data_IF_511876214442
#
_entry.id   IF_511876214442
#
_cell.length_a   1.000
_cell.length_b   1.000
_cell.length_c   1.000
_cell.angle_alpha   90.00
_cell.angle_beta   90.00
_cell.angle_gamma   90.00
#
_symmetry.space_group_name_H-M   'P 1'
#
loop_
_entity.id
_entity.type
_entity.pdbx_description
1 polymer ?
#
# COMPACT_ATOMS: atom_id res chain seq x y z
N UNK A 1 18.68 3.36 2.11
CA UNK A 1 17.42 3.91 3.38
C UNK A 1 16.59 4.03 2.17
N UNK A 2 15.47 2.50 2.04
CA UNK A 2 14.29 3.00 1.48
C UNK A 2 14.02 1.26 1.01
N UNK A 3 14.29 0.39 1.48
CA UNK A 3 13.45 -1.08 1.33
C UNK A 3 12.97 -0.86 2.15
N UNK A 4 13.20 -1.16 3.37
CA UNK A 4 12.31 -1.27 4.96
C UNK A 4 10.93 -1.10 4.58
N UNK A 5 10.20 -0.98 3.81
CA UNK A 5 8.71 -0.68 3.73
C UNK A 5 8.05 -1.53 2.68
N UNK A 6 8.43 -2.84 1.61
CA UNK A 6 8.09 -3.70 1.72
C UNK A 6 7.37 -4.55 2.48
N UNK A 7 8.29 -5.14 3.46
CA UNK A 7 7.79 -6.24 4.92
C UNK A 7 6.94 -5.44 5.83
N UNK A 8 7.31 -3.79 6.08
CA UNK A 8 6.25 -3.08 6.84
C UNK A 8 4.65 -3.27 6.65
N UNK A 9 4.25 -2.77 5.56
CA UNK A 9 3.13 -3.07 4.64
C UNK A 9 2.44 -4.32 5.25
N UNK A 10 2.74 -5.51 5.95
CA UNK A 10 1.70 -6.05 6.55
C UNK A 10 1.84 -6.33 8.15
N UNK A 11 2.22 -5.34 8.49
CA UNK A 11 2.34 -4.82 10.19
C UNK A 11 2.00 -3.42 10.39
N UNK A 12 1.02 -3.09 9.96
CA UNK A 12 0.28 -2.10 10.89
C UNK A 12 -1.48 -2.24 10.91
N UNK A 13 -2.13 -3.13 11.45
CA UNK A 13 -3.30 -3.29 11.58
C UNK A 13 -3.26 -3.54 13.46
N UNK A 14 -2.65 -3.24 14.06
CA UNK A 14 -3.21 -3.34 15.73
C UNK A 14 -2.76 -1.70 16.49
N UNK A 15 -3.24 -1.65 16.99
CA UNK A 15 -3.51 -0.72 18.13
C UNK A 15 -4.05 0.63 17.69
N UNK A 16 -5.04 1.01 17.49
CA UNK A 16 -5.72 2.12 17.15
C UNK A 16 -7.04 2.33 18.36
N UNK A 17 -6.58 1.44 19.72
CA UNK A 17 -7.46 1.86 20.85
C UNK A 17 -7.93 3.69 20.95
N UNK A 18 -9.42 3.91 21.23
CA UNK A 18 -9.14 4.75 22.16
C UNK A 18 -10.37 6.08 21.45
N UNK A 19 -10.90 5.82 19.94
CA UNK A 19 -12.23 6.59 19.73
C UNK A 19 -12.91 5.27 19.38
N UNK A 20 -14.47 5.35 19.50
CA UNK A 20 -15.37 4.12 18.72
C UNK A 20 -16.06 5.35 17.61
N UNK A 21 -15.54 5.39 16.95
CA UNK A 21 -15.93 6.26 15.88
C UNK A 21 -16.58 5.19 15.11
N UNK A 22 -18.45 5.34 15.34
CA UNK A 22 -19.20 4.22 14.18
C UNK A 22 -18.90 4.29 12.87
N UNK A 23 -18.40 2.97 12.37
CA UNK A 23 -18.07 2.67 11.16
C UNK A 23 -19.12 2.14 10.66
N UNK A 24 -18.88 2.59 9.10
CA UNK A 24 -20.59 1.08 9.09
C UNK A 24 -19.68 0.98 7.17
N UNK A 25 -20.15 -0.56 7.09
CA UNK A 25 -20.11 -0.95 5.59
C UNK A 25 -20.52 -0.01 4.11
N UNK A 26 -20.19 -0.02 3.28
CA UNK A 26 -21.04 0.77 2.06
C UNK A 26 -21.32 -0.32 1.11
N UNK A 27 -22.51 0.15 0.50
CA UNK A 27 -23.29 -1.03 -0.37
C UNK A 27 -21.78 -1.08 -1.83
N UNK A 28 -20.85 -1.71 -1.88
CA UNK A 28 -20.19 -1.91 -2.89
C UNK A 28 -19.79 -3.48 -2.72
N UNK A 29 -19.81 -3.93 -4.12
CA UNK A 29 -19.02 -4.98 -3.86
C UNK A 29 -17.31 -4.64 -4.85
N UNK A 30 -16.79 -4.96 -3.41
CA UNK A 30 -15.19 -4.83 -3.99
C UNK A 30 -14.22 -5.81 -4.71
N UNK A 31 -14.87 -7.01 -4.62
CA UNK A 31 -14.36 -8.13 -5.86
C UNK A 31 -13.76 -8.11 -6.96
N UNK A 32 -14.42 -6.64 -7.92
CA UNK A 32 -14.33 -6.41 -9.33
C UNK A 32 -12.89 -5.09 -9.16
N UNK A 33 -12.67 -4.90 -8.38
CA UNK A 33 -11.42 -3.91 -7.92
C UNK A 33 -9.89 -4.55 -8.11
N UNK A 34 -10.30 -6.23 -7.63
CA UNK A 34 -9.09 -6.67 -7.73
C UNK A 34 -8.48 -6.97 -8.78
N UNK A 35 -9.55 -7.07 -10.38
CA UNK A 35 -9.25 -7.18 -11.75
C UNK A 35 -8.61 -5.85 -12.55
N UNK A 36 -9.15 -5.13 -11.45
CA UNK A 36 -8.56 -3.49 -12.10
C UNK A 36 -6.68 -3.39 -11.43
N UNK A 37 -6.50 -4.09 -11.14
CA UNK A 37 -4.59 -3.65 -10.72
C UNK A 37 -4.11 -4.57 -12.06
N UNK A 38 -3.23 -3.75 -12.13
CA UNK A 38 -2.43 -3.97 -13.53
C UNK A 38 -1.31 -5.19 -12.56
N UNK A 39 -0.60 -6.39 -13.22
CA UNK A 39 0.12 -7.04 -13.03
C UNK A 39 1.53 -6.37 -13.18
N UNK A 40 2.27 -6.59 -12.10
CA UNK A 40 3.78 -6.13 -12.43
C UNK A 40 4.37 -6.56 -13.90
N UNK A 41 5.35 -5.22 -14.73
CA UNK A 41 5.44 -5.48 -15.87
C UNK A 41 6.49 -6.58 -16.14
N UNK A 42 6.19 -7.41 -17.32
CA UNK A 42 7.29 -8.24 -17.72
C UNK A 42 8.50 -8.49 -17.85
N UNK A 43 8.76 -7.22 -18.13
CA UNK A 43 10.13 -6.84 -18.33
C UNK A 43 10.64 -5.43 -18.12
N UNK A 44 11.63 -4.76 -18.03
CA UNK A 44 12.18 -3.02 -18.33
C UNK A 44 11.59 -2.15 -19.13
N UNK A 45 11.40 -2.78 -20.25
CA UNK A 45 11.24 -1.84 -21.29
C UNK A 45 9.48 -1.94 -21.36
N UNK A 46 8.67 -2.62 -21.13
CA UNK A 46 7.44 -2.51 -20.79
C UNK A 46 6.69 -1.70 -19.87
N UNK A 47 7.76 -2.05 -18.64
CA UNK A 47 7.51 -0.90 -17.46
C UNK A 47 7.81 0.34 -18.08
N UNK A 48 8.84 0.55 -19.07
CA UNK A 48 8.95 2.37 -19.37
C UNK A 48 8.10 2.61 -20.52
N UNK A 49 7.90 2.05 -21.53
CA UNK A 49 6.39 1.91 -22.57
C UNK A 49 5.17 2.32 -21.81
N UNK A 50 5.03 2.42 -20.71
CA UNK A 50 3.64 2.33 -20.21
C UNK A 50 3.59 3.67 -19.20
N UNK A 51 4.70 3.87 -19.19
CA UNK A 51 4.91 5.29 -17.52
C UNK A 51 5.32 5.95 -18.74
N UNK A 52 5.54 7.26 -18.22
CA UNK A 52 5.58 8.74 -18.77
C UNK A 52 6.97 8.55 -17.99
N UNK A 53 7.66 8.53 -18.21
CA UNK A 53 9.35 8.93 -18.07
C UNK A 53 9.95 9.99 -18.86
N UNK A 54 10.84 11.04 -18.19
CA UNK A 54 11.79 12.25 -17.72
C UNK A 54 13.36 11.38 -17.94
N UNK A 55 13.87 12.40 -18.24
CA UNK A 55 15.81 12.03 -17.65
C UNK A 55 15.40 11.82 -16.32
N UNK A 56 14.75 12.63 -15.15
CA UNK A 56 14.83 12.90 -14.16
C UNK A 56 13.78 11.82 -13.34
N UNK A 57 12.70 11.40 -13.80
CA UNK A 57 11.48 10.85 -13.02
C UNK A 57 10.60 9.51 -13.80
N UNK A 58 10.44 8.35 -13.45
CA UNK A 58 9.42 7.98 -14.11
C UNK A 58 8.33 7.96 -12.84
N UNK A 59 7.35 8.21 -13.63
CA UNK A 59 5.95 7.86 -12.76
C UNK A 59 4.96 7.29 -13.39
N UNK A 60 4.42 5.88 -12.43
CA UNK A 60 3.39 5.36 -13.14
C UNK A 60 1.70 6.00 -12.41
N UNK A 61 1.69 6.96 -11.83
CA UNK A 61 0.77 7.81 -11.30
C UNK A 61 -0.82 7.65 -12.24
N UNK A 62 -0.21 7.45 -13.92
CA UNK A 62 -1.29 7.66 -15.36
C UNK A 62 -1.87 5.84 -15.23
N UNK A 63 -1.07 4.92 -14.38
CA UNK A 63 -1.43 3.53 -14.37
C UNK A 63 -2.56 3.12 -13.25
N UNK A 64 -2.05 4.06 -11.83
CA UNK A 64 -2.65 3.35 -10.77
C UNK A 64 -3.38 4.14 -9.51
N UNK A 65 -3.10 5.49 -10.16
CA UNK A 65 -3.80 6.43 -8.96
C UNK A 65 -5.19 6.88 -9.18
N UNK A 66 -5.38 6.37 -10.15
CA UNK A 66 -7.26 6.38 -10.34
C UNK A 66 -8.11 5.30 -9.24
N UNK A 67 -7.50 4.08 -9.69
CA UNK A 67 -8.09 3.19 -8.52
C UNK A 67 -7.43 3.14 -7.18
N UNK A 68 -6.65 3.83 -7.04
CA UNK A 68 -5.93 3.74 -5.83
C UNK A 68 -6.40 5.05 -4.67
N UNK A 69 -7.06 6.31 -5.31
CA UNK A 69 -7.81 7.54 -5.51
C UNK A 69 -9.80 6.59 -5.09
N UNK A 70 -9.83 5.96 -5.76
CA UNK A 70 -11.20 5.79 -5.84
C UNK A 70 -10.95 4.65 -4.51
N UNK A 71 -9.78 3.98 -4.24
CA UNK A 71 -10.29 2.70 -2.77
C UNK A 71 -10.16 3.90 -1.80
N UNK A 72 -9.01 4.28 -1.58
CA UNK A 72 -8.65 5.55 -0.32
C UNK A 72 -10.48 6.40 -0.01
N UNK A 73 -11.22 6.65 -1.52
CA UNK A 73 -12.01 7.51 -1.05
C UNK A 73 -13.13 6.63 -0.37
N UNK A 74 -13.38 5.21 -0.75
CA UNK A 74 -14.00 4.55 -0.33
C UNK A 74 -14.17 4.18 1.14
N UNK A 75 -12.85 3.76 1.17
CA UNK A 75 -12.10 3.16 2.85
C UNK A 75 -12.03 4.83 3.70
N UNK A 76 -11.93 6.17 2.92
CA UNK A 76 -12.56 7.26 3.85
C UNK A 76 -14.69 7.39 4.26
N UNK A 77 -15.14 6.19 3.36
CA UNK A 77 -16.52 6.34 3.66
C UNK A 77 -16.72 5.27 4.25
N UNK A 78 -15.66 3.91 4.16
CA UNK A 78 -16.39 3.19 4.89
C UNK A 78 -16.22 3.35 6.55
N UNK A 79 -14.79 4.23 6.71
CA UNK A 79 -14.16 4.71 8.46
C UNK A 79 -14.56 5.99 8.50
N UNK A 80 -14.91 6.51 8.01
CA UNK A 80 -15.93 8.15 7.99
C UNK A 80 -16.65 7.83 9.92
N UNK A 81 -16.44 8.68 10.67
CA UNK A 81 -17.13 8.79 11.73
C UNK A 81 -19.02 9.25 11.86
N UNK A 82 -19.42 7.78 11.44
CA UNK A 82 -21.05 8.10 11.89
C UNK A 82 -22.18 8.04 13.16
N UNK A 83 -23.01 8.02 12.99
CA UNK A 83 -23.91 9.00 14.72
C UNK A 83 -23.56 9.74 15.39
N UNK A 84 -23.97 10.03 16.64
CA UNK A 84 -23.08 11.03 17.59
C UNK A 84 -21.95 11.38 17.31
N UNK A 85 -21.20 10.50 17.32
CA UNK A 85 -19.77 10.63 17.37
C UNK A 85 -19.29 11.21 15.72
N UNK A 86 -20.02 11.10 14.82
CA UNK A 86 -20.02 12.18 13.15
C UNK A 86 -20.57 13.38 13.73
N UNK A 87 -21.22 13.23 14.48
CA UNK A 87 -21.88 14.72 14.65
C UNK A 87 -21.25 15.44 15.85
N UNK A 88 -20.11 14.84 16.23
CA UNK A 88 -19.33 15.96 17.54
C UNK A 88 -18.67 16.09 16.54
N UNK A 89 -17.97 15.22 15.41
CA UNK A 89 -16.59 15.91 14.99
C UNK A 89 -17.02 16.88 14.37
N UNK A 90 -18.28 16.84 13.57
CA UNK A 90 -18.57 18.02 12.49
C UNK A 90 -18.31 19.05 13.37
N UNK A 91 -19.16 19.33 14.57
CA UNK A 91 -19.32 19.85 15.87
C UNK A 91 -17.81 21.53 16.29
N UNK A 92 -16.76 19.96 15.88
CA UNK A 92 -15.69 20.01 16.13
C UNK A 92 -14.43 21.02 15.46
N UNK A 93 -15.42 21.11 14.23
CA UNK A 93 -14.33 21.25 12.89
C UNK A 93 -15.26 22.51 12.50
N UNK A 94 -16.23 22.85 13.03
CA UNK A 94 -17.03 23.92 13.12
C UNK A 94 -16.23 25.17 13.43
N UNK A 95 -16.30 26.42 12.54
CA UNK A 95 -14.81 27.41 12.28
C UNK A 95 -15.34 28.31 13.76
N UNK A 96 -17.05 28.52 13.95
CA UNK A 96 -17.79 28.85 14.97
C UNK A 96 -17.73 28.58 16.39
N UNK A 97 -17.57 27.37 16.54
CA UNK A 97 -17.48 26.23 17.49
C UNK A 97 -15.99 26.54 18.02
N UNK A 98 -14.58 26.09 16.99
CA UNK A 98 -13.85 26.83 17.71
C UNK A 98 -13.42 28.03 18.01
N UNK A 99 -13.68 28.69 17.38
CA UNK A 99 -13.68 30.43 18.48
C UNK A 99 -14.68 30.69 19.03
N UNK A 100 -15.40 29.50 19.60
CA UNK A 100 -15.91 29.13 21.34
C UNK A 100 -15.30 28.68 22.05
N UNK A 101 -14.85 27.25 22.06
CA UNK A 101 -13.97 26.34 22.63
C UNK A 101 -12.56 27.46 23.07
N UNK A 102 -11.65 28.02 22.07
CA UNK A 102 -11.34 29.41 22.55
C UNK A 102 -11.33 30.50 23.35
N UNK A 103 -12.49 31.00 23.47
CA UNK A 103 -12.80 31.70 24.55
C UNK A 103 -13.66 31.12 26.24
N UNK A 104 -13.65 29.90 26.11
CA UNK A 104 -14.16 29.13 27.10
C UNK A 104 -12.60 29.38 28.11
N UNK A 105 -13.13 29.27 29.18
CA UNK A 105 -11.96 29.39 30.80
C UNK A 105 -11.53 27.82 30.76
N UNK A 106 -10.92 27.46 31.26
CA UNK A 106 -10.22 25.67 31.96
C UNK A 106 -11.89 25.53 32.29
N UNK A 107 -12.29 25.72 33.41
CA UNK A 107 -13.27 25.14 33.98
C UNK A 107 -14.54 24.56 32.89
N UNK A 108 -14.98 25.80 32.12
CA UNK A 108 -15.83 25.58 30.71
C UNK A 108 -15.33 24.34 29.88
N UNK A 109 -13.84 24.54 29.74
CA UNK A 109 -13.80 22.88 28.53
C UNK A 109 -13.67 22.00 29.37
N UNK A 110 -13.30 21.32 30.71
CA UNK A 110 -13.63 20.61 31.57
C UNK A 110 -14.74 20.20 31.63
N UNK A 111 -16.04 20.85 32.06
CA UNK A 111 -17.06 20.65 32.39
C UNK A 111 -17.50 20.16 30.63
N UNK A 112 -17.11 20.63 29.37
CA UNK A 112 -17.58 20.48 28.32
C UNK A 112 -16.68 19.12 27.89
N UNK A 113 -15.72 18.72 27.98
CA UNK A 113 -14.76 17.47 27.93
C UNK A 113 -15.66 16.44 29.10
N UNK A 114 -16.22 16.65 30.06
CA UNK A 114 -16.75 15.87 30.89
C UNK A 114 -18.28 15.58 30.65
N UNK A 115 -19.07 16.12 29.57
CA UNK A 115 -20.29 16.29 29.03
C UNK A 115 -19.83 15.28 27.62
N UNK A 116 -19.03 15.55 27.22
CA UNK A 116 -18.46 14.50 26.16
C UNK A 116 -18.08 13.36 26.35
N UNK A 117 -17.56 12.92 27.63
CA UNK A 117 -17.41 11.83 28.32
C UNK A 117 -18.32 11.20 28.76
N UNK A 118 -19.57 11.98 29.26
CA UNK A 118 -20.51 11.23 30.26
C UNK A 118 -21.85 10.78 28.89
N UNK A 119 -21.85 11.83 27.56
CA UNK A 119 -23.01 11.34 26.60
C UNK A 119 -22.28 10.36 25.48
N UNK A 120 -21.16 9.86 25.50
CA UNK A 120 -20.37 8.80 24.83
C UNK A 120 -19.64 8.42 25.46
N UNK A 121 -19.80 8.13 27.07
CA UNK A 121 -19.92 6.48 27.92
C UNK A 121 -20.17 5.70 26.69
N UNK A 122 -19.98 4.44 26.80
CA UNK A 122 -20.37 3.22 25.71
C UNK A 122 -21.59 3.27 27.17
N UNK A 123 -22.81 3.42 26.82
CA UNK A 123 -23.96 3.49 27.52
C UNK A 123 -23.74 1.78 27.69
N UNK A 124 -23.80 0.58 28.76
CA UNK A 124 -23.80 -0.57 28.60
C UNK A 124 -25.01 -0.77 27.66
N UNK A 125 -24.02 -1.51 26.65
CA UNK A 125 -25.68 -1.68 25.03
C UNK A 125 -26.19 -3.29 25.64
N UNK A 126 -27.62 -2.62 25.73
CA UNK A 126 -28.09 -4.00 26.19
C UNK A 126 -27.67 -4.98 24.57
N UNK A 127 -26.58 -5.68 25.29
CA UNK A 127 -26.77 -6.78 23.62
C UNK A 127 -27.60 -7.53 23.41
N UNK A 128 -28.35 -7.42 22.02
CA UNK A 128 -29.45 -7.70 21.63
C UNK A 128 -28.87 -8.94 20.10
N UNK A 129 -29.28 -10.12 20.55
CA UNK A 129 -28.56 -10.85 19.46
C UNK A 129 -28.97 -10.94 18.41
N UNK A 130 -27.35 -10.79 17.33
CA UNK A 130 -27.64 -10.71 15.68
C UNK A 130 -28.71 -11.87 15.62
N UNK A 131 -29.08 -11.11 13.99
CA UNK A 131 -29.81 -12.33 13.26
C UNK A 131 -28.93 -13.57 12.31
N UNK A 132 -29.06 -14.42 12.16
CA UNK A 132 -28.08 -15.17 11.71
C UNK A 132 -27.30 -15.17 10.86
N UNK A 133 -27.63 -14.29 9.55
CA UNK A 133 -27.00 -13.46 8.34
C UNK A 133 -26.00 -12.89 8.62
N UNK A 134 -26.23 -12.08 10.00
CA UNK A 134 -25.35 -11.28 10.29
C UNK A 134 -23.90 -12.07 11.33
N UNK A 135 -24.75 -13.12 12.41
CA UNK A 135 -23.77 -14.27 12.98
C UNK A 135 -22.53 -14.65 11.88
N UNK A 136 -23.23 -15.10 10.76
CA UNK A 136 -22.38 -15.86 9.73
C UNK A 136 -21.44 -14.71 8.88
N UNK A 137 -21.88 -13.72 8.96
CA UNK A 137 -20.70 -12.56 8.27
C UNK A 137 -19.72 -12.56 9.29
N UNK A 138 -19.94 -12.33 10.95
CA UNK A 138 -18.98 -12.53 11.68
C UNK A 138 -17.97 -13.48 12.10
N UNK A 139 -18.95 -13.99 12.14
CA UNK A 139 -17.94 -15.68 12.14
C UNK A 139 -16.60 -15.42 11.27
N UNK A 140 -17.16 -15.27 10.07
CA UNK A 140 -16.38 -15.03 8.81
C UNK A 140 -14.81 -14.09 8.71
N UNK A 141 -15.39 -13.10 9.75
CA UNK A 141 -14.46 -12.31 10.36
C UNK A 141 -13.37 -12.84 11.40
N UNK A 142 -13.69 -13.60 12.07
CA UNK A 142 -12.80 -14.29 13.16
C UNK A 142 -12.17 -15.18 12.29
N UNK A 143 -12.62 -16.05 11.68
CA UNK A 143 -12.14 -17.13 10.73
C UNK A 143 -10.83 -16.00 9.86
N UNK A 144 -11.28 -14.54 9.40
CA UNK A 144 -10.06 -14.20 8.54
C UNK A 144 -8.77 -13.39 9.43
N UNK A 145 -9.40 -13.27 10.79
CA UNK A 145 -8.68 -12.99 11.84
C UNK A 145 -7.36 -14.09 12.87
N UNK A 146 -8.00 -15.17 12.68
CA UNK A 146 -7.43 -16.64 12.77
C UNK A 146 -6.39 -16.66 11.46
N UNK A 147 -7.06 -17.16 10.39
CA UNK A 147 -5.77 -16.75 9.13
C UNK A 147 -4.38 -15.97 9.57
N UNK A 148 -4.87 -14.63 9.28
CA UNK A 148 -3.63 -13.61 9.26
C UNK A 148 -3.12 -13.97 10.67
N UNK A 149 -3.70 -13.80 12.05
CA UNK A 149 -2.63 -14.69 12.80
C UNK A 149 -1.57 -15.86 12.69
N UNK A 150 -1.89 -17.14 12.05
CA UNK A 150 -1.57 -18.13 11.65
C UNK A 150 -0.35 -17.60 10.46
N UNK A 151 -0.51 -16.50 9.87
CA UNK A 151 0.70 -16.31 8.71
C UNK A 151 1.09 -14.53 9.31
N UNK A 152 1.06 -14.47 10.27
CA UNK A 152 1.89 -13.77 11.41
C UNK A 152 2.99 -14.64 12.25
N UNK A 153 2.62 -15.84 13.12
CA UNK A 153 2.85 -16.31 13.31
C UNK A 153 4.72 -17.05 12.24
N UNK A 154 4.45 -16.71 11.06
CA UNK A 154 5.02 -17.63 10.39
C UNK A 154 6.00 -16.45 9.47
N UNK A 155 5.76 -15.06 10.16
CA UNK A 155 6.07 -13.86 9.39
C UNK A 155 7.90 -13.64 9.47
N UNK A 156 8.53 -14.27 10.81
CA UNK A 156 9.97 -14.38 11.25
C UNK A 156 10.76 -15.24 9.29
N UNK A 157 9.80 -15.84 9.27
CA UNK A 157 10.03 -16.95 8.16
C UNK A 157 10.48 -16.46 6.45
N UNK A 158 9.15 -15.63 6.56
CA UNK A 158 8.88 -14.97 5.40
C UNK A 158 9.63 -13.15 4.75
N UNK A 159 9.72 -12.26 6.47
CA UNK A 159 10.99 -11.31 6.25
C UNK A 159 12.17 -11.69 6.04
N UNK A 160 12.51 -13.41 6.43
CA UNK A 160 14.14 -13.97 6.06
C UNK A 160 14.36 -14.05 4.70
N UNK A 161 13.34 -14.91 4.29
CA UNK A 161 13.86 -15.29 2.72
C UNK A 161 13.33 -14.31 2.09
N UNK A 162 12.43 -12.72 2.48
CA UNK A 162 12.26 -11.77 1.52
C UNK A 162 13.45 -10.93 1.95
N UNK A 163 14.21 -10.79 2.68
CA UNK A 163 15.52 -10.12 3.25
C UNK A 163 17.09 -10.79 2.26
N UNK A 164 16.70 -12.08 2.51
CA UNK A 164 18.06 -12.74 1.41
C UNK A 164 17.54 -12.59 0.28
N UNK A 165 16.18 -12.69 -0.50
CA UNK A 165 16.28 -12.18 -1.71
C UNK A 165 16.67 -10.79 -2.30
N UNK A 166 16.22 -10.11 -1.57
CA UNK A 166 16.30 -8.43 -1.31
C UNK A 166 18.01 -8.39 -1.66
N UNK A 167 18.42 -8.90 -0.84
CA UNK A 167 20.30 -9.35 -0.76
C UNK A 167 20.60 -9.50 -1.81
N UNK A 168 20.19 -10.78 -2.24
CA UNK A 168 20.82 -11.12 -3.32
C UNK A 168 20.68 -10.41 -4.65
N UNK A 169 19.33 -9.37 -5.37
CA UNK A 169 19.43 -8.46 -6.13
C UNK A 169 20.08 -7.44 -5.58
N UNK A 170 20.23 -6.84 -4.71
CA UNK A 170 20.98 -5.84 -4.70
C UNK A 170 22.68 -6.34 -4.94
N UNK A 171 23.57 -7.39 -4.41
CA UNK A 171 24.21 -8.02 -4.13
C UNK A 171 24.82 -8.12 -5.94
N UNK A 172 23.93 -8.92 -7.07
CA UNK A 172 23.79 -8.85 -8.04
C UNK A 172 24.38 -7.21 -8.69
N UNK A 173 23.52 -6.08 -8.74
CA UNK A 173 23.52 -5.04 -9.45
C UNK A 173 24.63 -4.22 -8.82
N UNK A 174 25.39 -4.36 -7.51
CA UNK A 174 26.62 -3.87 -6.85
C UNK A 174 28.02 -5.19 -7.45
N UNK A 175 27.64 -5.80 -8.10
CA UNK A 175 28.60 -6.61 -8.95
C UNK A 175 28.31 -6.33 -10.17
N UNK A 176 27.58 -5.88 -10.85
CA UNK A 176 27.35 -4.69 -12.50
C UNK A 176 28.80 -3.77 -12.02
N UNK A 177 28.08 -2.35 -10.81
CA UNK A 177 28.76 -1.59 -10.66
C UNK A 177 30.11 -1.67 -10.14
N UNK A 178 30.65 -2.39 -9.43
CA UNK A 178 32.12 -2.84 -9.48
C UNK A 178 32.90 -3.34 -10.15
N UNK A 179 32.32 -3.87 -11.39
CA UNK A 179 33.07 -4.60 -12.77
C UNK A 179 32.90 -3.70 -13.46
N UNK A 180 32.19 -2.12 -13.43
CA UNK A 180 32.19 -0.93 -14.44
C UNK A 180 33.37 0.04 -13.91
N UNK A 181 33.48 -0.13 -12.83
CA UNK A 181 34.54 0.28 -11.79
C UNK A 181 35.99 0.50 -12.22
N UNK A 182 35.89 -0.95 -12.29
CA UNK A 182 37.25 -1.34 -12.53
C UNK A 182 37.75 -1.53 -13.76
N UNK A 183 36.41 -1.80 -15.03
CA UNK A 183 36.94 -1.44 -16.29
C UNK A 183 37.66 -0.03 -17.11
N UNK A 184 36.36 0.60 -16.36
CA UNK A 184 36.78 2.53 -16.18
C UNK A 184 38.14 2.90 -15.80
N UNK A 185 38.84 1.90 -15.08
CA UNK A 185 40.30 2.65 -14.22
C UNK A 185 41.26 1.79 -15.43
N UNK A 186 40.92 1.09 -16.28
CA UNK A 186 41.84 0.57 -17.82
C UNK A 186 41.30 1.14 -18.78
N UNK A 187 40.93 2.37 -19.07
CA UNK A 187 40.21 3.12 -20.17
C UNK A 187 41.61 3.99 -20.56
N UNK A 188 42.13 3.91 -22.02
CA UNK A 188 43.64 4.82 -22.52
C UNK A 188 42.40 6.03 -22.24
N UNK A 189 43.77 6.99 -21.76
CA UNK A 189 43.60 8.63 -21.73
C UNK A 189 43.63 8.98 -23.17
N UNK A 190 43.09 10.12 -23.80
CA UNK A 190 42.98 10.87 -24.87
C UNK A 190 43.37 12.24 -24.98
N UNK A 191 44.53 12.77 -25.23
CA UNK A 191 44.83 14.17 -25.09
C UNK A 191 44.12 14.99 -26.60
N UNK A 192 42.72 15.92 -25.97
CA UNK A 192 42.48 16.99 -26.84
C UNK A 192 43.18 18.51 -26.22
N UNK A 193 43.95 19.27 -26.79
CA UNK A 193 44.49 20.25 -26.60
C UNK A 193 45.87 19.63 -25.14
N UNK A 194 45.74 20.68 -23.98
CA UNK A 194 46.27 20.94 -22.71
C UNK A 194 45.62 19.75 -21.99
N UNK A 195 44.75 19.31 -22.04
CA UNK A 195 43.17 18.33 -21.14
C UNK A 195 43.50 16.65 -21.24
N UNK A 196 43.90 16.06 -20.99
CA UNK A 196 43.49 14.46 -20.85
C UNK A 196 42.75 13.78 -20.16
N UNK A 197 41.64 13.02 -20.59
CA UNK A 197 40.63 12.33 -20.02
C UNK A 197 40.20 10.76 -20.93
N UNK A 198 39.35 10.04 -20.06
CA UNK A 198 39.41 8.88 -20.23
C UNK A 198 39.28 8.52 -21.77
N UNK A 199 39.37 8.09 -22.60
CA UNK A 199 38.30 7.69 -24.14
C UNK A 199 36.74 7.83 -23.70
N UNK A 200 35.93 9.24 -24.38
CA UNK A 200 34.75 9.18 -24.24
C UNK A 200 34.33 8.05 -25.03
N UNK A 201 34.43 7.31 -25.87
CA UNK A 201 33.79 5.92 -27.10
C UNK A 201 33.59 5.42 -26.01
N UNK A 202 35.20 4.67 -25.57
CA UNK A 202 35.43 2.99 -24.62
C UNK A 202 34.30 3.50 -23.55
N UNK A 203 34.31 4.62 -23.09
CA UNK A 203 33.94 4.73 -21.14
C UNK A 203 32.29 4.98 -21.82
N UNK A 204 31.61 5.56 -23.06
CA UNK A 204 30.14 5.46 -22.95
C UNK A 204 29.77 3.93 -23.29
N UNK A 205 30.58 2.83 -24.53
CA UNK A 205 30.16 1.66 -24.68
C UNK A 205 30.19 0.90 -22.93
N UNK A 206 31.36 1.07 -22.43
CA UNK A 206 31.09 -0.02 -21.19
C UNK A 206 30.14 0.53 -19.88
N UNK A 207 29.77 1.94 -20.37
CA UNK A 207 28.37 2.03 -19.37
C UNK A 207 27.11 1.44 -19.85
N UNK A 208 27.05 1.87 -21.23
CA UNK A 208 25.98 0.93 -22.00
C UNK A 208 25.59 -0.93 -21.74
N UNK A 209 26.99 -1.18 -21.71
CA UNK A 209 27.23 -2.45 -21.84
C UNK A 209 27.14 -3.07 -19.89
N UNK A 210 27.12 -2.27 -19.06
CA UNK A 210 26.56 -2.20 -18.09
C UNK A 210 25.35 -2.07 -17.72
N UNK A 211 24.63 -0.89 -18.35
CA UNK A 211 23.23 -0.77 -18.30
C UNK A 211 22.20 -1.89 -18.84
N UNK A 212 22.81 -2.45 -19.66
CA UNK A 212 22.74 -3.95 -20.45
C UNK A 212 22.44 -4.82 -19.05
N UNK A 213 23.68 -5.03 -18.93
CA UNK A 213 23.82 -6.13 -17.80
C UNK A 213 22.58 -6.01 -16.36
N UNK A 214 22.36 -4.29 -15.91
CA UNK A 214 21.61 -4.23 -14.98
C UNK A 214 19.94 -4.48 -15.76
N UNK A 215 19.91 -4.25 -16.76
CA UNK A 215 18.32 -4.68 -17.21
C UNK A 215 18.24 -6.50 -17.52
N UNK A 216 19.34 -7.12 -17.56
CA UNK A 216 18.97 -8.28 -17.94
C UNK A 216 18.71 -9.06 -16.49
N UNK A 217 19.56 -7.94 -14.95
CA UNK A 217 19.20 -8.89 -13.67
C UNK A 217 17.80 -8.19 -13.12
N UNK A 218 17.44 -7.43 -13.69
CA UNK A 218 16.14 -6.63 -13.70
C UNK A 218 15.01 -7.70 -13.73
N UNK A 219 14.92 -7.87 -15.40
CA UNK A 219 14.06 -9.08 -15.86
C UNK A 219 13.99 -10.28 -15.52
N UNK A 220 15.03 -10.38 -14.77
CA UNK A 220 15.25 -11.23 -13.62
C UNK A 220 14.55 -11.68 -12.83
N UNK A 221 14.42 -10.38 -11.87
CA UNK A 221 13.87 -10.01 -10.57
C UNK A 221 12.61 -9.85 -10.89
N UNK A 222 11.72 -9.21 -11.81
CA UNK A 222 10.36 -9.13 -12.22
C UNK A 222 9.76 -9.90 -12.30
N UNK A 223 10.20 -11.53 -12.67
CA UNK A 223 10.10 -12.57 -12.93
C UNK A 223 9.17 -13.32 -11.71
N UNK A 224 10.23 -13.57 -10.68
CA UNK A 224 9.94 -13.24 -9.08
C UNK A 224 9.12 -12.61 -8.16
N UNK A 225 8.87 -11.26 -8.85
CA UNK A 225 7.57 -10.18 -7.97
C UNK A 225 6.64 -10.72 -8.81
N UNK A 226 6.50 -10.63 -9.85
CA UNK A 226 5.70 -11.81 -10.35
C UNK A 226 4.35 -12.70 -10.29
N UNK A 227 5.59 -13.32 -10.18
CA UNK A 227 4.54 -15.15 -9.50
C UNK A 227 4.43 -14.62 -7.59
N UNK A 228 4.98 -13.91 -6.97
CA UNK A 228 4.79 -13.57 -5.62
C UNK A 228 3.56 -12.31 -5.62
N UNK A 229 3.51 -11.75 -6.55
CA UNK A 229 2.22 -10.68 -6.40
C UNK A 229 1.18 -11.58 -7.16
N UNK A 230 1.42 -12.57 -8.27
CA UNK A 230 0.02 -13.56 -8.36
C UNK A 230 -0.23 -14.02 -6.85
N UNK A 231 0.14 -14.78 -6.38
CA UNK A 231 0.06 -15.34 -5.23
C UNK A 231 -0.28 -14.39 -4.39
N UNK A 232 -0.33 -12.90 -3.77
CA UNK A 232 -0.71 -12.43 -2.83
C UNK A 232 -2.43 -11.95 -3.59
N UNK A 233 -1.98 -11.51 -4.61
CA UNK A 233 -3.72 -11.34 -5.52
C UNK A 233 -4.59 -12.32 -4.64
N UNK A 234 -4.32 -13.97 -5.35
CA UNK A 234 -4.62 -15.16 -5.27
C UNK A 234 -5.19 -15.05 -3.88
N UNK A 235 -4.40 -14.92 -2.77
CA UNK A 235 -4.71 -15.49 -1.02
C UNK A 235 -5.62 -14.56 -0.76
N UNK A 236 -5.19 -12.87 -1.31
CA UNK A 236 -6.25 -11.72 -0.72
C UNK A 236 -7.48 -12.28 -1.37
N UNK A 237 -7.64 -12.56 -2.46
CA UNK A 237 -9.26 -13.16 -3.18
C UNK A 237 -9.90 -13.96 -2.52
N UNK A 238 -9.19 -14.83 -1.92
CA UNK A 238 -9.60 -16.33 -1.60
C UNK A 238 -10.48 -15.89 -0.33
N UNK A 239 -9.05 -15.25 0.39
CA UNK A 239 -9.46 -14.93 2.10
C UNK A 239 -10.94 -13.84 2.19
N UNK A 240 -10.91 -13.17 1.24
CA UNK A 240 -11.72 -12.11 1.50
C UNK A 240 -13.16 -12.16 0.46
N UNK A 241 -13.42 -12.80 -0.57
CA UNK A 241 -14.75 -13.16 -1.41
C UNK A 241 -15.90 -13.73 -0.74
N UNK A 242 -15.44 -14.90 0.36
CA UNK A 242 -16.55 -15.24 1.21
C UNK A 242 -17.25 -14.34 2.37
N UNK A 243 -16.34 -13.19 2.97
CA UNK A 243 -16.80 -12.75 3.68
C UNK A 243 -17.32 -11.10 2.81
N UNK A 244 -17.00 -10.49 1.49
CA UNK A 244 -18.10 -9.81 0.93
C UNK A 244 -19.39 -10.42 0.19
N UNK A 245 -19.67 -12.06 0.10
CA UNK A 245 -20.86 -12.29 0.03
C UNK A 245 -21.69 -12.20 1.08
N UNK A 246 -20.95 -12.68 2.18
CA UNK A 246 -21.83 -12.79 3.62
C UNK A 246 -21.96 -11.32 4.19
N UNK A 247 -21.21 -10.12 3.68
CA UNK A 247 -21.67 -8.99 4.13
C UNK A 247 -23.11 -8.38 3.11
N UNK A 248 -23.03 -8.84 1.50
CA UNK A 248 -23.86 -8.11 0.70
C UNK A 248 -25.04 -8.85 1.75
N UNK A 249 -25.13 -9.99 1.92
CA UNK A 249 -26.34 -10.85 2.49
C UNK A 249 -26.87 -10.58 4.04
N UNK A 250 -25.95 -9.52 4.69
CA UNK A 250 -26.52 -8.49 5.64
C UNK A 250 -26.87 -7.24 5.27
N UNK A 251 -27.12 -6.94 4.09
CA UNK A 251 -27.30 -5.64 3.57
C UNK A 251 -26.45 -4.47 3.85
N UNK A 252 -25.29 -5.17 3.99
CA UNK A 252 -24.13 -4.41 4.30
C UNK A 252 -23.92 -3.71 5.82
N UNK A 253 -24.64 -4.52 6.56
CA UNK A 253 -24.67 -4.42 8.24
C UNK A 253 -25.51 -3.55 8.53
N UNK A 254 -26.65 -3.17 7.51
CA UNK A 254 -28.40 -2.34 7.75
C UNK A 254 -29.04 -3.62 8.92
N UNK A 255 -28.67 -4.54 8.69
CA UNK A 255 -29.50 -6.08 9.42
C UNK A 255 -29.04 -5.91 10.82
N UNK A 256 -27.99 -5.41 11.20
CA UNK A 256 -26.59 -5.90 12.53
C UNK A 256 -27.57 -4.85 13.40
N UNK A 257 -27.94 -5.34 14.48
CA UNK A 257 -28.58 -4.65 15.96
C UNK A 257 -27.76 -4.33 16.81
N UNK A 258 -26.22 -4.39 16.70
CA UNK A 258 -25.63 -3.32 18.03
C UNK A 258 -24.33 -2.93 16.78
N UNK A 259 -23.97 -1.68 17.07
CA UNK A 259 -22.86 -0.93 16.52
C UNK A 259 -21.94 -1.36 16.54
N UNK A 260 -21.22 -2.73 17.05
CA UNK A 260 -20.51 -2.93 17.53
C UNK A 260 -20.09 -4.15 16.42
N UNK A 261 -21.38 -5.20 15.90
CA UNK A 261 -21.21 -5.43 14.86
C UNK A 261 -20.91 -4.96 13.67
N UNK A 262 -22.10 -3.80 13.39
CA UNK A 262 -21.33 -2.96 12.30
C UNK A 262 -20.44 -2.38 11.73
N UNK A 263 -19.44 -2.14 13.53
CA UNK A 263 -18.27 -1.62 13.36
C UNK A 263 -17.36 -2.68 12.45
N UNK A 264 -17.34 -4.03 13.17
CA UNK A 264 -16.50 -5.17 12.95
C UNK A 264 -16.88 -5.57 11.41
N UNK A 265 -18.13 -5.33 10.86
CA UNK A 265 -17.99 -5.45 9.50
C UNK A 265 -17.26 -4.42 8.63
N UNK A 266 -17.79 -3.15 9.31
CA UNK A 266 -17.45 -2.35 8.86
C UNK A 266 -14.88 -2.66 8.33
N UNK A 267 -14.42 -2.64 9.77
CA UNK A 267 -13.41 -2.75 9.32
C UNK A 267 -12.49 -3.59 8.91
N UNK A 268 -13.65 -4.97 8.66
CA UNK A 268 -13.11 -6.13 7.83
C UNK A 268 -13.39 -5.70 6.41
N UNK A 269 -14.42 -4.51 6.01
CA UNK A 269 -14.66 -4.50 4.87
C UNK A 269 -13.61 -3.87 4.10
N UNK A 270 -12.76 -2.55 5.01
CA UNK A 270 -11.87 -1.81 5.16
C UNK A 270 -10.66 -2.47 4.71
N UNK A 271 -10.23 -3.56 5.30
CA UNK A 271 -8.96 -4.66 4.97
C UNK A 271 -8.98 -5.11 3.66
N UNK A 272 -10.53 -5.30 2.60
CA UNK A 272 -10.39 -5.65 1.49
C UNK A 272 -9.99 -4.42 0.59
N UNK A 273 -10.50 -3.47 0.95
CA UNK A 273 -10.07 -1.79 0.18
C UNK A 273 -8.63 -2.17 0.04
N UNK A 274 -7.93 -2.03 1.42
CA UNK A 274 -6.62 -1.82 1.44
C UNK A 274 -5.93 -2.92 1.00
N UNK A 275 -6.39 -4.18 0.84
CA UNK A 275 -5.77 -4.99 -0.14
C UNK A 275 -5.32 -4.67 -1.48
N UNK A 276 -6.48 -4.24 -2.06
CA UNK A 276 -6.45 -3.98 -3.11
C UNK A 276 -5.23 -2.12 -3.36
N UNK A 277 -5.57 -1.81 -2.57
CA UNK A 277 -4.41 -0.27 -2.47
C UNK A 277 -3.07 -1.05 -2.30
N UNK A 278 -2.97 -1.58 -1.13
CA UNK A 278 -1.39 -2.43 -0.63
C UNK A 278 -0.82 -3.25 -2.69
N UNK A 279 -1.87 -4.26 -3.39
CA UNK A 279 -1.25 -4.58 -4.43
C UNK A 279 -1.23 -3.64 -5.34
N UNK A 280 -1.54 -2.53 -5.51
CA UNK A 280 -1.55 -1.90 -6.98
C UNK A 280 -0.50 -0.95 -6.49
N UNK A 281 0.17 -0.45 -5.16
CA UNK A 281 0.93 0.63 -4.59
C UNK A 281 2.54 -0.46 -4.94
N UNK A 282 1.99 -1.84 -4.76
CA UNK A 282 3.25 -2.70 -5.26
C UNK A 282 3.32 -2.97 -6.18
N UNK A 283 2.61 -2.99 -7.31
CA UNK A 283 2.78 -3.03 -8.65
C UNK A 283 3.46 -1.68 -9.58
N UNK A 284 2.72 0.03 -8.76
CA UNK A 284 3.32 1.13 -9.46
C UNK A 284 5.08 1.02 -8.87
N UNK A 285 5.44 0.66 -7.39
CA UNK A 285 6.75 0.58 -7.02
C UNK A 285 8.11 -0.41 -8.51
N UNK A 286 7.11 -1.66 -8.47
CA UNK A 286 7.56 -2.34 -9.67
C UNK A 286 7.83 -1.67 -10.83
N UNK A 287 6.75 -1.04 -11.74
CA UNK A 287 6.67 -0.62 -12.38
C UNK A 287 8.14 0.81 -13.00
N UNK A 288 7.55 1.58 -11.64
CA UNK A 288 8.93 2.88 -11.69
C UNK A 288 9.94 2.46 -11.34
N UNK A 289 10.35 1.37 -10.57
CA UNK A 289 12.02 0.68 -10.16
C UNK A 289 12.38 0.07 -11.82
N UNK A 290 11.61 -0.54 -12.26
CA UNK A 290 11.98 -1.72 -13.65
C UNK A 290 12.62 0.02 -14.78
N UNK A 291 11.61 0.64 -14.86
CA UNK A 291 12.07 1.37 -16.03
C UNK A 291 12.92 2.10 -15.82
N UNK A 292 13.51 3.05 -14.67
CA UNK A 292 14.60 3.20 -14.40
C UNK A 292 16.06 2.76 -14.92
N UNK A 293 15.98 1.53 -15.53
CA UNK A 293 16.72 0.91 -15.89
C UNK A 293 17.14 1.39 -17.83
N UNK A 294 16.05 1.22 -18.27
CA UNK A 294 16.13 1.88 -19.38
C UNK A 294 16.50 3.37 -19.79
N UNK A 295 15.75 4.31 -18.52
CA UNK A 295 15.95 5.42 -19.12
C UNK A 295 17.56 5.98 -18.81
N UNK A 296 17.87 5.31 -17.45
CA UNK A 296 19.60 5.40 -17.28
C UNK A 296 20.13 4.86 -19.25
N UNK A 297 20.13 3.98 -19.21
CA UNK A 297 20.63 3.70 -20.88
C UNK A 297 20.55 4.37 -21.89
N UNK A 298 19.26 5.03 -22.08
CA UNK A 298 18.86 6.16 -22.74
C UNK A 298 19.92 7.43 -22.89
N UNK A 299 19.87 8.11 -21.22
CA UNK A 299 20.65 9.13 -20.94
C UNK A 299 22.70 8.60 -21.58
N UNK A 300 22.79 7.73 -20.78
CA UNK A 300 24.21 7.01 -21.61
C UNK A 300 24.54 6.92 -23.42
N UNK A 301 23.08 6.70 -23.72
CA UNK A 301 23.22 6.39 -25.25
C UNK A 301 23.35 8.25 -25.89
N UNK A 302 23.13 9.50 -25.10
CA UNK A 302 22.54 10.73 -25.83
C UNK A 302 24.07 11.19 -25.32
N UNK A 303 24.68 11.04 -24.02
CA UNK A 303 26.01 11.37 -24.41
C UNK A 303 27.02 11.00 -24.98
#
# INVERSE_FOLDING_TARGET
>A
MKLTISVIMMTIIVLGSSFILAQRPVKEDFIPYFSQILPPPQNCLEAFNKMKCTVDNCNADNLFDALIKKCDDKNAEITAPTGSVGDMMKELQDPEFQKKLDKMSDEEKTAWAMKISQQYQPQSTHFVPEPENVNDALDECSNIDDRISQDLENLNQLSSKNAEFIKKYDDMHLKIDNKLKKELEKVPMVTKGEVSFPNPEIVKSLKLAAADEHIAVENEYLKAEDENWKKELQDSRNNLTKFENLLAKTHYGDDAKNEISKQTLASHQSMIVSSVISLAKKSKYIFENAAKYIVNKELIGQQ
#
